data_IF_566389578874
#
_entry.id   IF_566389578874
#
_cell.length_a   1.000
_cell.length_b   1.000
_cell.length_c   1.000
_cell.angle_alpha   90.00
_cell.angle_beta   90.00
_cell.angle_gamma   90.00
#
_symmetry.space_group_name_H-M   'P 1'
#
loop_
_entity.id
_entity.type
_entity.pdbx_description
1 polymer ?
#
# COMPACT_ATOMS: atom_id res chain seq x y z
N UNK A 1 -17.31 -34.03 -12.51
CA UNK A 1 -16.06 -33.47 -12.66
C UNK A 1 -15.86 -32.18 -11.83
N UNK A 2 -16.45 -31.95 -10.22
CA UNK A 2 -16.17 -30.92 -9.55
C UNK A 2 -16.11 -30.84 -8.24
N UNK A 3 -14.94 -32.17 -7.75
CA UNK A 3 -14.31 -32.57 -6.53
C UNK A 3 -13.01 -32.34 -6.67
N UNK A 4 -11.92 -32.16 -7.28
CA UNK A 4 -10.74 -32.26 -7.44
C UNK A 4 -10.02 -31.05 -7.14
N UNK A 5 -10.73 -29.70 -7.91
CA UNK A 5 -10.75 -28.64 -7.46
C UNK A 5 -9.58 -27.71 -6.16
N UNK A 6 -10.85 -28.36 -5.06
CA UNK A 6 -10.60 -27.86 -4.19
C UNK A 6 -8.97 -28.42 -3.11
N UNK A 7 -8.57 -29.94 -3.24
CA UNK A 7 -7.53 -30.65 -2.87
C UNK A 7 -6.09 -30.01 -3.25
N UNK A 8 -6.51 -29.24 -4.45
CA UNK A 8 -4.62 -28.85 -5.16
C UNK A 8 -4.17 -27.37 -4.78
N UNK A 9 -5.79 -26.44 -3.96
CA UNK A 9 -5.87 -25.38 -3.29
C UNK A 9 -5.03 -25.61 -2.06
N UNK A 10 -5.37 -26.89 -0.98
CA UNK A 10 -4.90 -27.14 0.06
C UNK A 10 -3.43 -27.70 -0.09
N UNK A 11 -2.85 -28.83 -0.72
CA UNK A 11 -1.45 -28.85 -0.93
C UNK A 11 -0.95 -27.65 -1.56
N UNK A 12 -0.64 -26.82 -2.18
CA UNK A 12 0.16 -25.49 -2.40
C UNK A 12 0.06 -24.69 -1.19
N UNK A 13 -0.90 -24.93 0.17
CA UNK A 13 -0.96 -23.90 1.01
C UNK A 13 -0.13 -24.95 2.12
N UNK A 14 0.55 -25.89 2.35
CA UNK A 14 0.73 -26.91 3.11
C UNK A 14 2.62 -27.11 2.64
N UNK A 15 2.78 -26.88 2.00
CA UNK A 15 4.09 -27.12 0.96
C UNK A 15 5.46 -26.04 1.43
N UNK A 16 5.07 -24.78 2.14
CA UNK A 16 5.80 -23.63 3.13
C UNK A 16 5.71 -23.92 4.13
N UNK A 17 5.77 -24.49 4.95
CA UNK A 17 6.04 -25.00 6.19
C UNK A 17 6.93 -25.08 6.66
N UNK A 18 8.44 -24.32 6.36
CA UNK A 18 9.74 -24.66 6.68
C UNK A 18 9.76 -23.73 7.78
N UNK A 19 9.94 -24.59 9.40
CA UNK A 19 10.91 -24.53 10.45
C UNK A 19 10.84 -22.95 10.59
N UNK A 20 9.85 -22.49 11.45
CA UNK A 20 10.07 -21.05 12.60
C UNK A 20 10.89 -21.32 13.77
N UNK A 21 12.01 -21.60 13.72
CA UNK A 21 12.83 -21.54 15.01
C UNK A 21 12.50 -20.02 15.34
N UNK A 22 12.46 -20.71 16.73
CA UNK A 22 12.00 -19.74 17.69
C UNK A 22 13.21 -18.35 18.14
N UNK A 23 13.13 -17.08 17.77
CA UNK A 23 13.92 -15.99 17.74
C UNK A 23 14.26 -15.27 16.56
N UNK A 24 13.30 -14.53 15.80
CA UNK A 24 14.31 -13.20 15.12
C UNK A 24 13.26 -12.11 15.58
N UNK A 25 14.34 -10.85 15.81
CA UNK A 25 14.14 -9.72 16.30
C UNK A 25 13.05 -8.79 15.18
N UNK A 26 12.19 -9.34 14.86
CA UNK A 26 11.07 -8.65 13.75
C UNK A 26 11.04 -7.08 14.15
N UNK A 27 11.73 -6.27 14.43
CA UNK A 27 11.77 -5.20 14.15
C UNK A 27 12.12 -4.24 12.83
N UNK A 28 11.25 -4.39 12.45
CA UNK A 28 11.45 -3.56 10.98
C UNK A 28 10.01 -3.22 10.57
N UNK A 29 10.41 -2.31 9.95
CA UNK A 29 8.97 -0.72 9.51
C UNK A 29 8.14 -1.34 8.77
N UNK A 30 6.50 -1.48 8.69
CA UNK A 30 6.01 -1.79 7.85
C UNK A 30 6.22 -0.38 6.75
N UNK A 31 6.78 -0.63 5.12
CA UNK A 31 6.56 0.05 4.18
C UNK A 31 5.70 0.70 3.84
N UNK A 32 4.74 0.30 3.55
CA UNK A 32 3.31 1.03 3.25
C UNK A 32 2.66 1.28 4.27
N UNK A 33 2.34 0.67 5.43
CA UNK A 33 1.55 0.80 6.66
C UNK A 33 0.16 0.31 6.36
N UNK A 34 -0.89 0.84 6.81
CA UNK A 34 -2.50 0.57 6.51
C UNK A 34 -2.47 1.35 5.33
N UNK A 35 -1.75 2.62 4.68
CA UNK A 35 -2.08 3.01 3.89
C UNK A 35 -3.05 2.68 2.79
N UNK A 36 -2.36 1.37 2.29
CA UNK A 36 -2.59 0.62 0.76
C UNK A 36 -3.91 -0.03 0.70
N UNK A 37 -4.53 -0.25 1.83
CA UNK A 37 -6.13 -0.23 2.40
C UNK A 37 -6.60 0.33 1.99
N UNK A 38 -6.52 1.67 2.10
CA UNK A 38 -7.33 3.06 1.99
C UNK A 38 -7.66 3.45 0.73
N UNK A 39 -6.00 3.26 -0.27
CA UNK A 39 -5.79 3.87 -1.32
C UNK A 39 -5.23 2.76 -2.00
N UNK A 40 -5.99 1.71 -2.71
CA UNK A 40 -5.31 0.33 -3.93
C UNK A 40 -4.67 0.70 -5.00
N UNK A 41 -4.26 1.88 -5.44
CA UNK A 41 -3.41 2.57 -6.28
C UNK A 41 -2.16 2.58 -5.87
N UNK A 42 -1.97 2.61 -4.34
CA UNK A 42 -0.20 2.55 -3.97
C UNK A 42 0.33 1.05 -4.23
N UNK A 43 -0.63 -0.03 -3.62
CA UNK A 43 -0.35 -0.81 -4.03
C UNK A 43 -0.07 -1.73 -5.01
N UNK A 44 -1.22 -1.21 -6.14
CA UNK A 44 -1.06 -1.67 -7.54
C UNK A 44 -1.60 -0.85 -8.59
N UNK A 45 -0.41 -0.74 -9.36
CA UNK A 45 -0.68 0.34 -10.58
C UNK A 45 -1.89 0.03 -11.67
N UNK A 46 -3.03 -1.08 -11.39
CA UNK A 46 -3.68 -1.39 -12.41
C UNK A 46 -5.41 -0.33 -11.58
N UNK A 47 -5.38 0.17 -10.50
CA UNK A 47 -6.12 0.51 -10.00
C UNK A 47 -6.25 1.74 -10.72
N UNK A 48 -5.23 2.73 -10.52
CA UNK A 48 -5.25 3.79 -11.64
C UNK A 48 -6.26 4.70 -12.72
N UNK A 49 -7.29 5.53 -12.20
CA UNK A 49 -8.47 5.35 -13.01
C UNK A 49 -9.59 4.68 -12.90
N UNK A 50 -9.41 3.48 -12.03
CA UNK A 50 -10.74 2.72 -11.71
C UNK A 50 -11.57 3.07 -11.68
N UNK A 51 -11.94 3.88 -10.69
CA UNK A 51 -13.24 4.29 -10.93
C UNK A 51 -13.20 5.71 -11.53
N UNK A 52 -14.26 6.53 -11.92
CA UNK A 52 -14.89 7.45 -12.84
C UNK A 52 -14.70 8.83 -11.91
N UNK A 53 -13.91 10.00 -12.82
CA UNK A 53 -13.76 11.21 -11.83
C UNK A 53 -12.18 11.03 -11.65
N UNK A 54 -11.81 12.54 -10.79
CA UNK A 54 -10.69 12.71 -10.16
C UNK A 54 -10.48 12.75 -9.62
N UNK A 55 -9.33 11.30 -8.63
CA UNK A 55 -9.17 11.30 -7.10
C UNK A 55 -8.06 11.95 -6.75
N UNK A 56 -7.83 12.46 -5.90
CA UNK A 56 -6.64 13.09 -5.22
C UNK A 56 -6.56 12.47 -3.87
N UNK A 57 -5.44 11.79 -3.69
CA UNK A 57 -5.39 11.41 -1.84
C UNK A 57 -3.83 11.83 -1.75
N UNK A 58 -4.12 12.36 -0.64
CA UNK A 58 -3.12 12.83 0.73
C UNK A 58 -3.32 11.92 1.97
N UNK A 59 -1.87 11.69 1.95
CA UNK A 59 -1.62 11.07 3.22
C UNK A 59 -0.53 11.08 4.13
N UNK A 60 -0.54 11.35 5.36
CA UNK A 60 0.28 11.56 6.07
C UNK A 60 0.59 10.53 7.05
N UNK A 61 1.84 9.82 7.10
CA UNK A 61 2.08 9.02 8.41
C UNK A 61 3.12 9.39 9.52
N UNK A 62 2.77 9.32 10.92
CA UNK A 62 4.17 9.24 11.52
C UNK A 62 4.30 7.87 12.59
N UNK A 63 5.32 7.50 12.40
CA UNK A 63 6.03 6.78 13.53
C UNK A 63 6.35 6.94 14.63
N UNK A 64 6.37 6.45 15.60
CA UNK A 64 7.38 6.75 17.11
C UNK A 64 7.36 8.09 17.50
N UNK A 65 6.00 8.30 17.55
CA UNK A 65 5.42 9.91 17.73
C UNK A 65 6.20 10.79 18.46
N UNK A 66 7.03 10.28 19.72
CA UNK A 66 7.57 10.59 20.84
C UNK A 66 9.10 10.36 20.37
N UNK A 67 9.71 10.62 19.71
CA UNK A 67 11.15 10.97 19.12
C UNK A 67 11.41 11.37 18.29
N UNK A 68 12.41 11.97 18.37
CA UNK A 68 13.07 13.20 17.71
C UNK A 68 13.51 12.52 16.47
N UNK A 69 13.55 13.31 14.75
CA UNK A 69 13.69 12.28 14.08
C UNK A 69 12.79 11.39 13.42
N UNK A 70 11.61 11.11 14.28
CA UNK A 70 11.26 10.01 13.92
C UNK A 70 10.93 9.81 12.10
N UNK A 71 10.23 8.30 11.66
CA UNK A 71 9.86 8.43 10.55
C UNK A 71 8.59 9.05 10.37
N UNK A 72 8.53 9.37 9.43
CA UNK A 72 7.47 10.50 8.44
C UNK A 72 7.39 10.12 6.99
N UNK A 73 6.61 9.79 6.45
CA UNK A 73 5.92 9.27 5.49
C UNK A 73 4.25 10.62 5.50
N UNK A 74 4.91 10.93 3.96
CA UNK A 74 3.74 12.12 2.62
C UNK A 74 3.43 11.26 1.69
N UNK A 75 2.70 11.18 1.31
CA UNK A 75 1.91 10.96 0.34
C UNK A 75 1.20 11.65 -0.73
N UNK A 76 1.16 11.77 -1.77
CA UNK A 76 0.03 12.54 -3.04
C UNK A 76 0.28 11.28 -4.06
N UNK A 77 -1.33 10.91 -4.45
CA UNK A 77 -1.61 10.20 -5.14
C UNK A 77 -2.75 11.45 -6.09
N UNK A 78 -2.67 11.19 -7.25
CA UNK A 78 -4.36 11.32 -8.02
C UNK A 78 -3.77 10.82 -8.83
N UNK A 79 -5.64 10.15 -9.50
CA UNK A 79 -5.76 9.41 -11.04
C UNK A 79 -6.92 9.90 -11.13
N UNK A 80 -6.97 9.23 -12.86
CA UNK A 80 -7.94 9.96 -13.71
C UNK A 80 -8.66 8.94 -14.50
N UNK A 81 -9.38 8.46 -14.67
CA UNK A 81 -10.52 7.95 -15.55
C UNK A 81 -10.39 8.97 -16.67
N UNK A 82 -9.16 8.59 -17.89
CA UNK A 82 -9.26 9.50 -19.12
C UNK A 82 -10.22 8.91 -20.21
N UNK A 83 -10.55 8.15 -20.03
CA UNK A 83 -11.68 7.28 -20.89
C UNK A 83 -11.49 6.46 -21.71
N UNK A 84 -12.20 5.64 -22.73
CA UNK A 84 -11.75 5.01 -24.29
C UNK A 84 -11.15 3.68 -23.47
N UNK A 85 -11.28 3.25 -21.78
CA UNK A 85 -10.95 2.06 -20.85
C UNK A 85 -9.46 2.82 -20.32
N UNK A 86 -9.21 3.86 -20.67
CA UNK A 86 -8.10 4.02 -20.20
C UNK A 86 -7.85 4.88 -19.20
N UNK A 87 -6.95 4.32 -17.91
CA UNK A 87 -6.25 5.65 -16.71
C UNK A 87 -5.64 6.08 -16.60
N UNK A 88 -5.28 7.09 -15.66
CA UNK A 88 -3.72 7.67 -15.73
C UNK A 88 -3.32 8.29 -14.60
N UNK A 89 -2.52 8.02 -13.92
CA UNK A 89 -1.87 7.95 -12.26
C UNK A 89 -0.84 8.72 -11.90
N UNK A 90 -0.91 9.56 -11.07
CA UNK A 90 0.57 10.14 -10.70
C UNK A 90 0.48 9.61 -8.65
N UNK A 91 1.92 8.67 -8.79
CA UNK A 91 2.26 9.27 -6.86
C UNK A 91 3.10 9.70 -6.90
N UNK A 92 3.87 10.87 -5.67
CA UNK A 92 4.40 11.09 -5.21
C UNK A 92 4.63 10.89 -3.69
N UNK A 93 5.37 10.14 -3.52
CA UNK A 93 5.50 9.49 -1.82
C UNK A 93 7.07 9.80 -1.12
N UNK A 94 7.11 10.52 -0.37
CA UNK A 94 8.41 10.63 0.15
C UNK A 94 8.21 10.38 1.76
N UNK A 95 9.64 9.70 1.88
CA UNK A 95 9.33 9.08 3.26
C UNK A 95 11.06 9.83 4.13
N UNK A 96 10.75 10.22 5.15
CA UNK A 96 11.85 10.24 5.46
C UNK A 96 12.18 9.82 7.17
N UNK A 97 13.19 9.34 7.44
CA UNK A 97 14.10 8.70 8.44
C UNK A 97 15.27 9.61 9.00
N UNK A 98 15.04 10.12 9.85
CA UNK A 98 16.20 10.63 10.35
C UNK A 98 16.88 12.21 9.34
N UNK A 99 17.93 11.61 8.89
CA UNK A 99 18.58 12.53 8.05
C UNK A 99 18.51 11.96 6.88
N UNK A 100 18.06 10.61 6.14
CA UNK A 100 17.52 10.32 5.07
C UNK A 100 16.17 10.56 4.30
N UNK A 101 16.16 11.25 3.15
CA UNK A 101 14.79 11.75 2.55
C UNK A 101 14.93 10.42 1.43
N UNK A 102 13.63 9.66 1.08
CA UNK A 102 13.80 8.83 -0.19
C UNK A 102 12.31 9.37 -0.86
N UNK A 103 12.63 9.98 -2.20
CA UNK A 103 11.57 10.61 -2.80
C UNK A 103 10.94 9.82 -4.10
N UNK A 104 9.94 9.19 -4.23
CA UNK A 104 9.69 8.47 -5.12
C UNK A 104 8.23 8.67 -5.99
N UNK A 105 8.96 9.12 -7.17
CA UNK A 105 8.10 9.94 -8.26
C UNK A 105 7.21 8.81 -9.23
N UNK A 106 5.77 8.45 -9.54
CA UNK A 106 5.50 7.04 -10.28
C UNK A 106 4.51 7.75 -11.25
N UNK A 107 4.43 7.35 -12.56
CA UNK A 107 3.67 7.80 -13.35
C UNK A 107 2.99 6.84 -14.05
N UNK A 108 1.93 6.58 -13.54
CA UNK A 108 1.06 5.27 -13.97
C UNK A 108 -0.37 5.37 -15.48
N UNK A 109 0.12 4.09 -16.17
CA UNK A 109 -0.59 4.14 -17.23
C UNK A 109 -1.61 2.85 -17.02
N UNK A 110 -2.85 3.38 -16.61
CA UNK A 110 -3.45 1.37 -16.53
C UNK A 110 -4.40 1.58 -18.14
N UNK A 111 -5.11 0.33 -18.55
CA UNK A 111 -6.18 -0.22 -19.12
C UNK A 111 -6.95 -0.99 -18.47
N UNK A 112 -8.60 -0.50 -18.42
CA UNK A 112 -9.56 -1.46 -18.34
C UNK A 112 -10.70 -2.14 -18.89
N UNK A 113 -10.02 -3.17 -19.30
CA UNK A 113 -10.98 -4.15 -20.19
C UNK A 113 -11.93 -4.75 -19.65
N UNK A 114 -13.58 -4.31 -20.20
CA UNK A 114 -14.92 -4.86 -19.63
C UNK A 114 -14.55 -6.34 -20.57
N UNK A 115 -14.66 -7.15 -19.06
CA UNK A 115 -15.01 -8.75 -19.67
C UNK A 115 -16.34 -8.65 -20.54
N UNK A 116 -17.48 -8.41 -19.51
CA UNK A 116 -18.99 -8.75 -19.98
C UNK A 116 -19.61 -7.49 -19.42
N UNK A 117 -20.67 -7.36 -19.94
CA UNK A 117 -21.34 -6.50 -19.55
C UNK A 117 -22.60 -6.51 -18.40
N UNK A 118 -22.00 -7.30 -17.16
CA UNK A 118 -22.36 -7.52 -16.01
C UNK A 118 -21.40 -7.28 -15.24
N UNK A 119 -20.67 -5.90 -15.56
CA UNK A 119 -19.58 -5.20 -14.66
C UNK A 119 -18.52 -5.96 -14.29
N UNK A 120 -17.57 -7.15 -14.69
CA UNK A 120 -16.88 -7.85 -14.74
C UNK A 120 -15.55 -7.24 -15.43
N UNK A 121 -14.56 -6.41 -14.90
CA UNK A 121 -13.50 -5.66 -15.57
C UNK A 121 -12.23 -6.02 -15.10
N UNK A 122 -11.19 -6.70 -16.04
CA UNK A 122 -9.77 -6.92 -15.99
C UNK A 122 -9.33 -5.68 -15.95
N UNK A 123 -8.33 -4.97 -15.13
CA UNK A 123 -7.34 -3.95 -15.23
C UNK A 123 -6.14 -4.44 -15.22
N UNK A 124 -5.41 -3.56 -15.65
CA UNK A 124 -4.02 -3.94 -16.13
C UNK A 124 -3.42 -2.75 -15.82
N UNK A 125 -1.77 -2.31 -14.98
CA UNK A 125 -1.16 -0.98 -15.30
C UNK A 125 0.39 -1.44 -14.82
N UNK A 126 0.83 -0.03 -15.53
CA UNK A 126 2.44 -0.08 -15.68
C UNK A 126 2.68 1.10 -15.20
N UNK A 127 3.83 1.32 -14.15
CA UNK A 127 4.28 2.83 -13.97
C UNK A 127 5.40 3.04 -14.39
N UNK A 128 6.18 3.97 -14.62
CA UNK A 128 7.44 4.54 -14.92
C UNK A 128 7.45 5.03 -13.49
N UNK A 129 8.75 4.43 -12.58
CA UNK A 129 8.92 5.53 -11.08
C UNK A 129 10.38 6.35 -11.21
N UNK A 130 10.99 7.06 -10.80
CA UNK A 130 12.08 7.53 -10.46
C UNK A 130 12.12 7.97 -8.85
N UNK A 131 13.53 7.64 -8.33
CA UNK A 131 13.68 7.32 -7.63
C UNK A 131 14.78 8.17 -6.62
N UNK A 132 14.34 9.05 -5.81
CA UNK A 132 16.11 10.23 -5.61
C UNK A 132 15.63 10.08 -4.21
N UNK A 133 16.95 9.47 -3.59
CA UNK A 133 17.62 8.92 -2.29
C UNK A 133 19.04 10.22 -1.95
N UNK A 134 18.11 11.14 -0.87
CA UNK A 134 19.63 12.06 -0.63
C UNK A 134 19.12 12.09 1.24
N UNK A 135 20.36 12.40 1.78
CA UNK A 135 20.97 12.58 2.87
C UNK A 135 20.46 14.83 2.89
N UNK A 136 19.69 14.91 4.12
CA UNK A 136 19.88 16.11 4.69
C UNK A 136 21.02 16.83 5.48
N UNK A 137 21.79 17.41 4.58
CA UNK A 137 22.99 18.30 4.87
C UNK A 137 22.79 19.05 6.12
N UNK A 138 21.87 19.71 5.91
CA UNK A 138 21.68 20.64 6.86
C UNK A 138 21.48 20.50 8.53
N UNK A 139 20.72 19.30 8.64
CA UNK A 139 20.57 19.23 10.30
C UNK A 139 21.76 17.71 10.52
N UNK A 140 22.84 18.00 9.90
CA UNK A 140 24.18 16.65 9.89
C UNK A 140 24.25 17.60 11.09
N UNK A 141 24.93 17.17 12.60
CA UNK A 141 26.01 17.56 13.54
C UNK A 141 27.65 17.66 12.94
N UNK A 142 28.14 18.14 12.41
CA UNK A 142 29.14 17.57 12.00
C UNK A 142 29.89 18.65 10.95
N UNK A 143 30.69 18.26 9.85
CA UNK A 143 31.27 19.33 8.80
C UNK A 143 30.57 19.25 7.18
N UNK A 144 29.68 20.16 6.94
CA UNK A 144 28.51 20.34 6.17
C UNK A 144 29.16 20.14 4.82
N UNK A 145 30.92 19.77 4.55
CA UNK A 145 31.43 19.81 3.73
C UNK A 145 32.07 18.51 3.39
N UNK A 146 31.77 17.59 4.30
CA UNK A 146 32.17 16.01 4.30
C UNK A 146 31.94 15.41 2.69
N UNK A 147 33.50 15.29 2.44
CA UNK A 147 33.17 14.84 1.45
C UNK A 147 32.08 13.32 0.75
N UNK A 148 32.25 12.78 1.78
CA UNK A 148 31.52 11.20 1.68
C UNK A 148 30.11 11.47 1.65
N UNK A 149 29.45 12.15 2.74
CA UNK A 149 27.69 12.69 3.04
C UNK A 149 27.43 13.85 1.33
N UNK A 150 28.76 14.79 0.74
CA UNK A 150 28.24 15.27 -0.47
C UNK A 150 28.65 13.99 -1.97
N UNK A 151 29.43 13.16 -1.24
CA UNK A 151 29.19 11.69 -2.64
C UNK A 151 27.64 10.95 -2.33
N UNK A 152 27.14 11.06 -1.33
CA UNK A 152 25.91 10.27 -1.84
C UNK A 152 25.24 10.73 -2.10
N UNK A 153 25.09 12.03 -1.80
CA UNK A 153 23.83 13.16 -2.68
C UNK A 153 24.17 13.08 -4.21
N UNK A 154 25.24 12.41 -4.30
CA UNK A 154 26.07 13.15 -5.79
C UNK A 154 25.01 11.44 -6.78
N UNK A 155 25.05 10.34 -5.70
CA UNK A 155 24.30 9.52 -6.53
C UNK A 155 22.96 9.86 -7.75
N UNK A 156 23.24 9.21 -8.82
CA UNK A 156 22.29 9.60 -9.78
C UNK A 156 20.86 8.99 -9.47
N UNK A 157 19.53 9.05 -9.74
CA UNK A 157 18.28 8.85 -9.80
C UNK A 157 18.11 7.35 -10.34
N UNK A 158 17.47 6.74 -9.48
CA UNK A 158 17.69 5.14 -9.81
C UNK A 158 16.16 5.53 -10.69
N UNK A 159 15.81 3.99 -11.79
CA UNK A 159 14.57 4.22 -12.55
C UNK A 159 14.21 2.78 -11.98
N UNK A 160 12.68 2.53 -11.94
CA UNK A 160 12.14 1.47 -11.97
C UNK A 160 10.82 1.66 -12.59
N UNK A 161 9.98 0.06 -12.74
CA UNK A 161 8.86 0.44 -13.15
C UNK A 161 7.62 -0.81 -12.54
N UNK A 162 6.43 -0.81 -12.04
CA UNK A 162 5.81 -1.24 -11.33
C UNK A 162 5.13 -1.74 -12.53
N UNK A 163 4.25 -3.26 -12.11
CA UNK A 163 3.15 -3.54 -12.98
C UNK A 163 2.26 -4.48 -12.26
N UNK A 164 1.17 -4.42 -12.39
CA UNK A 164 0.05 -4.48 -11.82
C UNK A 164 -1.25 -5.23 -12.76
N UNK A 165 -2.24 -6.49 -12.06
CA UNK A 165 -3.13 -6.93 -12.45
C UNK A 165 -4.51 -6.85 -11.43
N UNK A 166 -5.39 -6.53 -11.78
CA UNK A 166 -6.59 -6.39 -11.21
C UNK A 166 -7.89 -7.29 -11.68
N UNK A 167 -8.72 -7.97 -11.46
CA UNK A 167 -10.05 -8.19 -11.76
C UNK A 167 -10.99 -7.85 -10.42
N UNK A 168 -12.15 -6.99 -10.76
CA UNK A 168 -13.08 -6.77 -10.29
C UNK A 168 -14.24 -7.25 -10.46
N UNK A 169 -15.35 -7.15 -9.78
CA UNK A 169 -17.12 -7.11 -10.05
C UNK A 169 -17.80 -6.05 -8.93
N UNK A 170 -18.91 -6.63 -8.88
CA UNK A 170 -19.85 -5.89 -7.77
C UNK A 170 -19.72 -6.04 -7.01
N UNK A 171 -19.14 -7.30 -6.43
CA UNK A 171 -18.20 -7.80 -5.04
C UNK A 171 -17.27 -8.14 -4.73
N UNK A 172 -16.55 -8.77 -5.91
CA UNK A 172 -15.25 -9.16 -5.62
C UNK A 172 -13.97 -8.53 -6.45
N UNK A 173 -12.99 -8.18 -5.85
CA UNK A 173 -11.52 -7.62 -5.45
C UNK A 173 -10.56 -8.71 -5.65
N UNK A 174 -9.65 -9.12 -6.74
CA UNK A 174 -8.87 -9.69 -6.65
C UNK A 174 -7.89 -8.53 -7.04
N UNK A 175 -5.81 -8.82 -6.73
CA UNK A 175 -5.09 -8.05 -7.48
C UNK A 175 -3.64 -8.51 -7.13
N UNK A 176 -2.95 -8.48 -7.86
CA UNK A 176 -1.62 -9.03 -7.77
C UNK A 176 -1.06 -7.72 -8.66
N UNK A 177 0.53 -7.14 -7.76
CA UNK A 177 1.57 -6.51 -8.41
C UNK A 177 2.72 -6.81 -8.19
N UNK A 178 3.53 -6.21 -8.87
CA UNK A 178 4.84 -6.32 -8.98
C UNK A 178 5.84 -5.29 -8.88
N UNK A 179 5.98 -4.16 -7.91
CA UNK A 179 6.68 -3.19 -7.56
C UNK A 179 8.10 -3.55 -7.80
N UNK A 180 9.11 -2.36 -8.45
CA UNK A 180 10.53 -2.41 -8.61
C UNK A 180 10.55 -3.12 -9.96
N UNK A 181 10.26 -3.85 -11.02
CA UNK A 181 10.37 -5.41 -11.36
C UNK A 181 11.77 -5.05 -12.45
N UNK A 182 11.97 -3.59 -12.52
CA UNK A 182 13.40 -3.70 -13.11
C UNK A 182 14.36 -4.31 -12.39
N UNK A 183 14.58 -4.02 -10.98
CA UNK A 183 15.56 -4.63 -10.27
C UNK A 183 15.39 -5.88 -10.09
N UNK A 184 14.18 -6.40 -10.00
CA UNK A 184 13.65 -7.74 -9.83
C UNK A 184 14.11 -8.43 -10.78
N UNK A 185 14.70 -7.78 -12.25
CA UNK A 185 14.83 -8.86 -13.60
C UNK A 185 15.99 -8.86 -13.19
N UNK A 186 16.74 -8.09 -12.97
CA UNK A 186 18.09 -8.23 -13.17
C UNK A 186 18.95 -8.37 -12.16
N UNK A 187 17.97 -8.77 -10.85
CA UNK A 187 18.21 -9.40 -9.87
C UNK A 187 19.27 -8.59 -9.04
N UNK A 188 19.10 -7.08 -8.89
CA UNK A 188 20.12 -6.24 -7.92
C UNK A 188 19.26 -6.26 -6.92
N UNK A 189 20.76 -6.19 -6.37
CA UNK A 189 20.64 -6.41 -4.29
C UNK A 189 19.25 -5.96 -3.53
N UNK A 190 18.34 -5.83 -3.54
CA UNK A 190 17.44 -4.72 -2.65
C UNK A 190 17.82 -4.71 -1.70
N UNK A 191 17.38 -3.53 -0.89
CA UNK A 191 17.38 -3.14 0.34
C UNK A 191 16.57 -3.63 0.98
N UNK A 192 16.60 -4.41 2.36
CA UNK A 192 15.56 -4.82 3.39
C UNK A 192 14.74 -4.31 3.59
N UNK A 193 13.30 -4.33 3.27
CA UNK A 193 12.11 -3.89 3.90
C UNK A 193 11.54 -3.54 2.51
N UNK A 194 12.27 -3.70 1.16
CA UNK A 194 11.85 -3.26 0.06
C UNK A 194 10.45 -4.64 -0.57
N UNK A 195 9.41 -3.50 -1.12
CA UNK A 195 8.30 -4.81 -1.41
C UNK A 195 8.52 -5.72 -2.59
N UNK A 196 8.24 -6.67 -2.96
CA UNK A 196 8.79 -7.92 -4.02
C UNK A 196 7.66 -8.16 -4.34
N UNK A 197 6.34 -8.30 -3.88
CA UNK A 197 4.70 -8.40 -4.58
C UNK A 197 4.09 -8.16 -3.63
N UNK A 198 3.31 -8.01 -4.08
CA UNK A 198 1.44 -7.29 -3.70
C UNK A 198 0.55 -8.69 -3.99
N UNK A 199 -0.12 -9.27 -3.36
CA UNK A 199 -1.44 -9.64 -3.40
C UNK A 199 -2.52 -9.73 -2.62
N UNK A 200 -4.10 -9.53 -3.19
CA UNK A 200 -4.95 -9.69 -2.31
C UNK A 200 -6.44 -9.64 -2.64
N UNK A 201 -7.14 -10.20 -1.63
CA UNK A 201 -8.92 -10.31 -1.98
C UNK A 201 -9.62 -9.83 -1.24
N UNK A 202 -10.57 -9.14 -1.89
CA UNK A 202 -11.89 -8.50 -0.93
C UNK A 202 -13.23 -8.96 -1.89
N UNK A 203 -13.78 -9.22 -0.38
CA UNK A 203 -15.47 -9.35 -1.18
C UNK A 203 -16.18 -8.11 -0.41
N UNK A 204 -16.98 -7.70 -1.44
CA UNK A 204 -18.15 -6.66 -0.43
C UNK A 204 -19.64 -6.92 -0.38
N UNK A 205 -19.60 -7.39 1.09
CA UNK A 205 -20.76 -7.87 1.34
C UNK A 205 -22.12 -6.99 1.68
N UNK A 206 -22.99 -7.00 0.60
CA UNK A 206 -24.25 -5.69 0.95
C UNK A 206 -25.50 -6.32 2.01
N UNK A 207 -25.54 -6.20 3.28
CA UNK A 207 -26.30 -6.25 4.66
C UNK A 207 -27.20 -5.51 4.70
N UNK A 208 -27.36 -4.87 4.84
CA UNK A 208 -28.56 -3.45 5.21
C UNK A 208 -28.91 -1.92 5.41
N UNK A 209 -29.75 -1.31 5.92
CA UNK A 209 -29.63 -0.36 5.73
C UNK A 209 -29.33 0.20 6.21
N UNK A 210 -28.88 -0.40 7.70
CA UNK A 210 -28.15 0.03 8.92
C UNK A 210 -26.83 0.44 8.28
N UNK A 211 -26.21 -1.08 7.97
CA UNK A 211 -24.52 -1.43 7.85
C UNK A 211 -25.26 -1.59 5.93
N UNK A 212 -24.54 -0.39 5.57
CA UNK A 212 -24.93 -0.98 3.62
C UNK A 212 -23.74 -1.90 3.41
N UNK A 213 -22.72 -2.14 3.43
CA UNK A 213 -21.67 -3.29 3.22
C UNK A 213 -20.68 -3.45 4.38
N UNK A 214 -19.78 -4.34 4.48
CA UNK A 214 -18.70 -5.06 5.09
C UNK A 214 -17.74 -5.52 4.18
N UNK A 215 -16.75 -5.14 4.18
CA UNK A 215 -15.73 -5.56 3.12
C UNK A 215 -14.84 -6.10 3.55
N UNK A 216 -14.28 -7.60 3.63
CA UNK A 216 -12.99 -8.48 4.25
C UNK A 216 -12.61 -8.01 3.47
N UNK A 217 -11.15 -8.06 3.99
CA UNK A 217 -10.05 -7.59 2.52
C UNK A 217 -8.71 -8.72 3.17
N UNK A 218 -7.94 -9.78 2.40
CA UNK A 218 -6.77 -10.24 2.85
C UNK A 218 -5.43 -9.81 2.31
N UNK A 219 -4.67 -9.81 2.18
CA UNK A 219 -3.24 -9.37 1.76
C UNK A 219 -2.10 -10.11 1.86
N UNK A 220 -1.26 -10.29 0.62
CA UNK A 220 -0.74 -11.39 1.02
C UNK A 220 0.88 -10.16 0.52
N UNK A 221 1.91 -10.00 1.44
CA UNK A 221 2.74 -8.91 0.97
C UNK A 221 4.18 -9.34 0.84
N UNK A 222 5.29 -10.07 -0.01
CA UNK A 222 6.56 -10.24 -0.10
C UNK A 222 7.39 -9.11 0.20
N UNK A 223 8.54 -9.23 0.97
CA UNK A 223 8.97 -7.87 0.96
C UNK A 223 10.33 -8.64 1.58
N UNK A 224 11.62 -8.06 1.15
CA UNK A 224 12.66 -8.20 0.77
C UNK A 224 14.04 -8.47 2.55
N UNK A 225 14.61 -9.61 2.23
CA UNK A 225 14.80 -10.08 3.77
C UNK A 225 14.38 -10.47 5.03
N UNK A 226 12.56 -10.42 4.61
CA UNK A 226 11.72 -10.67 5.67
C UNK A 226 10.89 -11.85 5.43
N UNK A 227 10.23 -12.61 6.32
CA UNK A 227 9.02 -12.73 6.11
C UNK A 227 7.77 -12.99 5.43
N UNK A 228 7.01 -13.17 4.70
CA UNK A 228 5.80 -12.73 3.97
C UNK A 228 4.95 -12.26 4.71
N UNK A 229 4.35 -11.26 4.92
CA UNK A 229 3.69 -10.57 5.43
C UNK A 229 2.16 -11.13 5.06
N UNK A 230 1.16 -11.27 5.65
CA UNK A 230 -0.42 -11.63 5.48
C UNK A 230 -0.84 -10.83 6.88
N UNK A 231 -1.86 -9.59 6.02
CA UNK A 231 -2.63 -9.00 6.67
C UNK A 231 -4.31 -9.04 6.56
N UNK A 232 -5.15 -9.67 6.98
CA UNK A 232 -6.56 -9.73 7.39
C UNK A 232 -7.30 -8.86 8.08
N UNK A 233 -7.98 -8.13 7.26
CA UNK A 233 -9.13 -6.98 8.08
C UNK A 233 -10.45 -7.14 7.02
N UNK A 234 -11.45 -5.57 7.72
CA UNK A 234 -12.35 -5.93 7.45
C UNK A 234 -12.57 -4.46 7.65
N UNK A 235 -13.52 -3.72 6.67
CA UNK A 235 -13.99 -2.31 6.68
C UNK A 235 -15.83 -2.32 6.72
N UNK A 236 -16.25 -2.01 7.96
CA UNK A 236 -17.49 -1.65 7.47
C UNK A 236 -17.87 -0.42 7.70
N UNK A 237 -19.17 -0.47 6.52
CA UNK A 237 -19.87 0.99 6.26
C UNK A 237 -20.77 1.31 6.97
N UNK A 238 -21.56 2.03 7.52
CA UNK A 238 -22.23 2.36 8.19
C UNK A 238 -22.95 3.94 7.85
N UNK A 239 -24.62 4.17 8.70
CA UNK A 239 -24.69 5.45 8.68
C UNK A 239 -24.99 5.79 7.00
N UNK A 240 -25.53 5.34 6.01
CA UNK A 240 -25.95 5.39 4.64
C UNK A 240 -24.73 6.22 4.22
N UNK A 241 -23.64 4.86 4.03
CA UNK A 241 -22.12 5.38 3.51
C UNK A 241 -21.29 6.80 4.38
N UNK A 242 -22.37 7.22 5.70
CA UNK A 242 -21.04 8.42 5.99
C UNK A 242 -19.87 7.99 6.95
N UNK A 243 -20.22 7.06 7.59
CA UNK A 243 -19.32 6.50 8.38
C UNK A 243 -18.57 5.34 8.06
N UNK A 244 -17.18 4.80 8.17
CA UNK A 244 -16.64 3.69 8.32
C UNK A 244 -15.59 3.40 9.33
N UNK A 245 -15.90 2.49 9.76
CA UNK A 245 -14.85 1.90 10.67
C UNK A 245 -14.04 0.55 10.11
N UNK A 246 -12.57 0.31 10.30
CA UNK A 246 -11.52 0.04 9.41
C UNK A 246 -10.69 -1.27 10.57
N UNK A 247 -10.61 -2.14 10.76
CA UNK A 247 -9.45 -3.67 11.42
C UNK A 247 -9.12 -4.44 10.48
N UNK A 248 -7.90 -4.27 11.07
CA UNK A 248 -6.64 -5.02 10.49
C UNK A 248 -5.78 -5.75 11.13
N UNK A 249 -5.40 -7.07 11.25
CA UNK A 249 -4.55 -7.70 12.04
C UNK A 249 -3.43 -7.98 10.79
N UNK A 250 -2.25 -8.41 11.31
CA UNK A 250 -0.85 -8.43 10.40
C UNK A 250 -0.25 -9.70 11.06
N UNK A 251 0.08 -10.36 10.22
CA UNK A 251 1.19 -11.29 10.71
C UNK A 251 2.29 -11.33 11.49
N UNK A 252 2.64 -9.72 11.19
CA UNK A 252 3.75 -9.37 11.96
C UNK A 252 3.55 -9.59 13.48
N UNK A 253 2.33 -9.17 14.20
CA UNK A 253 1.67 -9.31 15.65
C UNK A 253 1.53 -7.88 15.72
N UNK A 254 1.31 -6.84 14.39
CA UNK A 254 0.51 -6.17 14.97
C UNK A 254 -1.12 -5.74 14.15
N UNK A 255 -1.64 -4.89 14.89
CA UNK A 255 -2.81 -4.56 14.66
C UNK A 255 -3.11 -2.97 14.26
N UNK A 256 -4.12 -2.66 13.15
CA UNK A 256 -4.71 -1.44 12.62
C UNK A 256 -6.10 -1.43 13.04
N UNK A 257 -6.44 -0.18 13.27
CA UNK A 257 -7.57 0.24 13.53
C UNK A 257 -7.68 1.77 13.39
N UNK A 258 -8.97 2.10 12.69
CA UNK A 258 -9.03 3.42 12.48
C UNK A 258 -11.06 3.43 11.89
N UNK A 259 -11.06 4.80 11.63
CA UNK A 259 -12.32 5.23 11.54
C UNK A 259 -12.35 5.98 10.29
N UNK A 260 -13.50 6.39 9.31
CA UNK A 260 -13.44 7.68 8.47
C UNK A 260 -14.93 8.16 8.52
N UNK A 261 -15.11 9.84 7.65
CA UNK A 261 -16.21 10.06 7.37
C UNK A 261 -15.80 10.26 6.14
N UNK A 262 -16.99 9.91 5.49
CA UNK A 262 -17.23 10.00 3.83
C UNK A 262 -18.30 10.91 3.60
N UNK A 263 -18.14 11.93 2.95
CA UNK A 263 -19.20 12.76 2.42
C UNK A 263 -19.11 12.44 0.88
N UNK A 264 -20.18 12.05 -0.24
CA UNK A 264 -20.26 11.59 -1.30
C UNK A 264 -19.82 12.27 -2.41
N UNK A 265 -20.30 13.73 -2.23
CA UNK A 265 -19.84 14.64 -3.52
C UNK A 265 -18.23 15.66 -2.56
N UNK A 266 -17.72 15.30 -2.05
CA UNK A 266 -16.42 15.98 -1.42
C UNK A 266 -15.56 15.06 -1.31
N UNK A 267 -15.61 13.95 -0.68
CA UNK A 267 -14.47 12.83 -0.11
C UNK A 267 -14.34 12.66 1.07
N UNK A 268 -13.62 11.87 1.85
CA UNK A 268 -13.37 11.10 2.71
C UNK A 268 -11.77 11.73 3.21
N UNK A 269 -12.15 11.71 4.70
CA UNK A 269 -11.18 11.85 5.95
C UNK A 269 -10.85 10.73 6.84
N UNK A 270 -10.14 9.65 6.78
CA UNK A 270 -9.77 8.57 7.13
C UNK A 270 -8.70 8.92 8.38
N UNK A 271 -8.52 8.27 9.66
CA UNK A 271 -8.12 8.16 10.62
C UNK A 271 -7.59 6.48 10.90
N UNK A 272 -6.39 6.38 10.83
CA UNK A 272 -5.58 5.34 11.60
C UNK A 272 -4.71 4.78 12.40
N UNK A 273 -4.88 4.13 13.14
CA UNK A 273 -4.04 3.83 14.21
C UNK A 273 -3.41 2.39 14.11
N UNK A 274 -1.67 2.29 14.15
CA UNK A 274 -1.41 1.33 13.91
C UNK A 274 -0.03 0.73 15.47
N UNK A 275 -0.68 -0.66 16.16
CA UNK A 275 -0.13 -0.92 17.05
C UNK A 275 1.23 -1.15 16.42
N UNK A 276 2.18 -1.28 17.61
CA UNK A 276 3.61 -1.79 17.25
C UNK A 276 3.55 -3.51 17.09
N UNK A 277 4.55 -3.96 16.32
CA UNK A 277 5.08 -5.28 16.03
C UNK A 277 5.47 -5.58 17.70
N UNK A 278 4.70 -7.25 17.58
CA UNK A 278 4.88 -8.00 19.16
C UNK A 278 6.11 -7.93 20.11
N UNK A 279 7.42 -7.60 19.11
CA UNK A 279 8.51 -7.38 19.59
C UNK A 279 9.25 -6.05 20.08
N UNK A 280 8.45 -5.01 19.84
CA UNK A 280 8.76 -3.71 19.41
C UNK A 280 7.98 -2.57 20.15
N UNK A 281 6.61 -3.82 21.24
CA UNK A 281 5.68 -2.78 21.86
C UNK A 281 5.65 -1.82 23.20
N UNK A 282 6.99 -3.03 23.56
CA UNK A 282 7.39 -2.00 24.84
C UNK A 282 8.42 -0.88 25.03
N UNK A 283 9.14 -0.73 23.46
CA UNK A 283 10.35 0.32 23.13
C UNK A 283 9.57 1.62 21.99
N UNK A 284 8.67 1.29 21.50
CA UNK A 284 7.83 2.31 20.66
C UNK A 284 6.52 2.80 21.12
N UNK A 285 5.76 3.59 21.18
CA UNK A 285 4.30 3.82 20.89
C UNK A 285 3.92 3.28 19.39
N UNK A 286 2.84 3.29 19.08
CA UNK A 286 2.26 3.29 17.80
C UNK A 286 2.20 4.12 17.09
N UNK A 287 1.91 3.93 15.35
CA UNK A 287 1.97 4.66 14.18
C UNK A 287 0.52 5.46 14.13
N UNK A 288 0.81 6.73 13.94
CA UNK A 288 -0.59 7.08 13.46
C UNK A 288 -0.59 7.36 11.47
N UNK A 289 -1.82 7.72 10.84
CA UNK A 289 -1.68 7.78 10.06
C UNK A 289 -2.94 8.42 9.37
N UNK A 290 -3.26 9.80 9.00
CA UNK A 290 -4.27 10.47 8.47
C UNK A 290 -4.29 10.54 7.06
N UNK A 291 -5.53 10.49 6.08
CA UNK A 291 -5.70 10.20 4.67
C UNK A 291 -7.01 11.29 4.72
N UNK A 292 -6.82 12.00 3.67
CA UNK A 292 -7.73 12.70 2.89
C UNK A 292 -8.12 12.17 1.35
N UNK A 293 -9.15 11.76 0.95
CA UNK A 293 -9.12 12.06 -0.86
C UNK A 293 -10.31 12.87 -0.84
N UNK A 294 -10.27 13.14 -2.33
CA UNK A 294 -10.97 14.21 -2.66
C UNK A 294 -11.58 13.88 -4.16
N UNK A 295 -12.58 13.62 -4.14
CA UNK A 295 -13.34 13.51 -5.59
C UNK A 295 -13.68 14.74 -6.48
N UNK A 296 -13.28 14.54 -7.58
CA UNK A 296 -14.05 15.69 -8.28
C UNK A 296 -14.50 15.21 -9.67
N UNK A 297 -14.84 16.27 -10.63
CA UNK A 297 -15.86 15.57 -11.85
C UNK A 297 -16.18 13.99 -12.09
N UNK A 298 -16.96 13.90 -10.83
CA UNK A 298 -17.59 12.73 -10.93
C UNK A 298 -19.13 12.72 -11.48
#
# INVERSE_FOLDING_TARGET
>A
MKKNILSIASLLFCAYSYAQTAGNPNAVTDPLGSQYYLNPYLANPAYAGADSGLHINLAYRKQWTDMPGAPQTKLLTADYFVGSRVGAGLQVYNDVAGLISNTRIALTYAYHLPLNGNGHTLHFGISGVLYNKRINIKDIFGDMNDPTTNAFNRRDNYFESDFGVAYTNKHLGLQAALPDMISHLHAEDKEAGTQLFYAAAEYKFEVSEAIPCIIPKVALRGVQRMQNIIDAGAKVVFLRNWLDATAIYHSTGSFSAGAGFSYPSLGTIQFMYNTQTAGLRNYSNGEMELHLKINLFQ
#
